data_IF_961791994374
#
_entry.id   IF_961791994374
#
_cell.length_a   1.000
_cell.length_b   1.000
_cell.length_c   1.000
_cell.angle_alpha   90.00
_cell.angle_beta   90.00
_cell.angle_gamma   90.00
#
_symmetry.space_group_name_H-M   'P 1'
#
loop_
_entity.id
_entity.type
_entity.pdbx_description
1 polymer ?
#
# COMPACT_ATOMS: atom_id res chain seq x y z
N UNK A 1 -23.11 13.60 30.79
CA UNK A 1 -24.32 13.60 31.86
C UNK A 1 -25.34 13.18 31.66
N UNK A 2 -26.18 12.13 32.06
CA UNK A 2 -27.38 11.32 32.18
C UNK A 2 -28.62 12.67 31.65
N UNK A 3 -28.91 12.12 30.26
CA UNK A 3 -29.91 12.86 30.20
C UNK A 3 -31.27 12.87 30.30
N UNK A 4 -32.48 13.90 31.02
CA UNK A 4 -33.13 13.52 31.48
C UNK A 4 -34.48 13.78 31.34
N UNK A 5 -35.44 13.28 30.49
CA UNK A 5 -36.43 13.93 29.39
C UNK A 5 -37.68 13.61 30.43
N UNK A 6 -38.81 14.29 30.19
CA UNK A 6 -39.85 13.76 30.71
C UNK A 6 -41.18 12.71 30.23
N UNK A 7 -41.57 12.11 30.74
CA UNK A 7 -42.29 11.01 30.22
C UNK A 7 -43.01 10.70 29.20
N UNK A 8 -43.92 11.84 28.86
CA UNK A 8 -44.35 12.23 27.33
C UNK A 8 -43.27 12.10 26.03
N UNK A 9 -43.01 12.90 26.43
CA UNK A 9 -41.53 13.22 25.81
C UNK A 9 -40.79 11.93 25.67
N UNK A 10 -40.25 10.78 26.15
CA UNK A 10 -40.05 9.88 26.20
C UNK A 10 -40.94 8.70 25.41
N UNK A 11 -42.02 8.55 25.66
CA UNK A 11 -43.25 7.87 25.31
C UNK A 11 -43.10 8.30 23.63
N UNK A 12 -43.52 9.46 23.31
CA UNK A 12 -43.03 10.01 22.01
C UNK A 12 -41.92 9.45 20.91
N UNK A 13 -41.04 9.48 21.77
CA UNK A 13 -39.45 8.99 21.14
C UNK A 13 -39.62 7.61 20.68
N UNK A 14 -40.06 6.61 21.89
CA UNK A 14 -40.22 5.76 22.19
C UNK A 14 -41.24 5.00 20.88
N UNK A 15 -42.36 5.63 20.28
CA UNK A 15 -43.22 4.98 19.70
C UNK A 15 -44.66 4.46 20.88
N UNK A 16 -44.02 4.69 22.44
CA UNK A 16 -45.45 3.89 23.72
C UNK A 16 -45.67 4.72 24.02
N UNK A 17 -46.68 3.90 24.63
CA UNK A 17 -47.97 5.08 25.57
C UNK A 17 -47.25 5.30 27.19
N UNK A 18 -47.22 5.99 27.13
CA UNK A 18 -47.13 6.76 28.69
C UNK A 18 -47.20 5.29 29.29
N UNK A 19 -48.39 4.94 29.33
CA UNK A 19 -48.71 4.35 30.71
C UNK A 19 -48.08 2.73 30.79
N UNK A 20 -47.31 2.53 29.65
CA UNK A 20 -46.08 1.96 29.25
C UNK A 20 -44.98 1.83 29.99
N UNK A 21 -44.77 3.39 29.66
CA UNK A 21 -43.41 4.08 30.22
C UNK A 21 -43.47 3.78 31.86
N UNK A 22 -44.83 4.27 32.35
CA UNK A 22 -45.15 4.14 34.34
C UNK A 22 -44.77 2.87 34.60
N UNK A 23 -44.89 1.67 33.85
CA UNK A 23 -44.93 0.40 34.17
C UNK A 23 -43.81 0.04 33.90
N UNK A 24 -42.93 0.31 32.95
CA UNK A 24 -41.61 0.29 33.19
C UNK A 24 -40.47 1.03 34.08
N UNK A 25 -40.77 1.98 34.69
CA UNK A 25 -40.56 2.77 35.90
C UNK A 25 -40.63 1.88 37.33
N UNK A 26 -41.83 1.60 36.94
CA UNK A 26 -42.59 0.78 38.38
C UNK A 26 -41.91 -0.27 38.52
N UNK A 27 -41.59 -1.42 37.66
CA UNK A 27 -40.73 -2.71 37.52
C UNK A 27 -39.44 -2.18 37.48
N UNK A 28 -38.89 -1.50 37.72
CA UNK A 28 -37.19 -0.54 37.91
C UNK A 28 -36.59 -1.26 36.19
N UNK A 29 -37.16 -1.42 35.22
CA UNK A 29 -36.57 -1.66 33.70
C UNK A 29 -36.20 -0.43 33.50
N UNK A 30 -36.00 0.70 33.64
CA UNK A 30 -35.76 2.10 33.26
C UNK A 30 -35.59 2.95 34.78
N UNK A 31 -34.69 3.94 34.43
CA UNK A 31 -34.03 4.48 35.12
C UNK A 31 -35.51 6.04 35.70
N UNK A 32 -35.66 6.85 35.92
CA UNK A 32 -36.15 7.50 36.75
C UNK A 32 -35.93 8.53 37.54
N UNK A 33 -36.10 9.98 37.71
CA UNK A 33 -36.87 10.70 38.65
C UNK A 33 -36.97 11.76 39.18
N UNK A 34 -37.71 12.06 39.61
CA UNK A 34 -38.28 13.32 40.28
C UNK A 34 -37.56 14.84 40.12
N UNK A 35 -37.84 15.55 39.02
CA UNK A 35 -37.30 16.75 39.39
C UNK A 35 -38.65 17.75 39.25
N UNK A 36 -38.57 19.08 40.26
CA UNK A 36 -39.22 19.77 40.29
C UNK A 36 -41.24 19.16 40.06
N UNK A 37 -41.36 18.02 40.64
CA UNK A 37 -42.76 17.48 40.82
C UNK A 37 -42.92 16.52 39.38
N UNK A 38 -42.49 16.91 38.25
CA UNK A 38 -42.53 16.09 37.29
C UNK A 38 -41.35 14.93 37.26
N UNK A 39 -41.93 13.93 36.83
CA UNK A 39 -41.45 12.11 36.67
C UNK A 39 -40.38 12.62 35.51
N UNK A 40 -38.65 12.22 35.44
CA UNK A 40 -38.13 12.08 34.00
C UNK A 40 -37.06 10.69 34.51
N UNK A 41 -37.43 10.38 32.75
CA UNK A 41 -36.92 9.40 32.60
C UNK A 41 -35.42 9.52 32.05
N UNK A 42 -34.33 8.82 32.40
CA UNK A 42 -32.95 9.05 32.27
C UNK A 42 -32.62 8.32 31.05
N UNK A 43 -32.50 9.13 29.75
CA UNK A 43 -31.55 8.46 28.55
C UNK A 43 -30.59 8.20 28.40
N UNK A 44 -30.30 6.88 27.75
CA UNK A 44 -28.79 6.66 27.36
C UNK A 44 -29.06 6.87 25.87
N UNK A 45 -28.61 7.80 25.67
CA UNK A 45 -28.83 8.98 23.93
C UNK A 45 -27.84 7.93 23.16
N UNK A 46 -27.15 6.75 24.04
CA UNK A 46 -26.36 5.31 23.20
C UNK A 46 -26.81 3.93 22.31
N UNK A 47 -28.75 3.89 23.07
CA UNK A 47 -29.25 2.97 22.48
C UNK A 47 -29.50 3.01 21.00
N UNK A 48 -30.21 4.48 20.59
CA UNK A 48 -30.41 3.96 18.92
C UNK A 48 -29.30 4.17 17.95
N UNK A 49 -28.78 4.63 18.62
CA UNK A 49 -27.56 5.50 17.82
C UNK A 49 -26.60 4.14 17.20
N UNK A 50 -26.87 2.87 18.11
CA UNK A 50 -25.72 2.11 17.80
C UNK A 50 -26.16 0.70 16.56
N UNK A 51 -27.34 0.71 16.19
CA UNK A 51 -27.33 0.08 15.23
C UNK A 51 -27.15 0.54 13.81
N UNK A 52 -28.05 1.68 13.66
CA UNK A 52 -27.45 2.33 12.28
C UNK A 52 -26.21 2.40 12.31
N UNK A 53 -24.79 2.72 13.23
CA UNK A 53 -23.69 2.89 13.36
C UNK A 53 -23.08 1.72 12.69
N UNK A 54 -23.20 0.43 13.76
CA UNK A 54 -22.75 -0.78 13.49
C UNK A 54 -23.16 -1.11 11.79
N UNK A 55 -24.15 -1.06 11.45
CA UNK A 55 -24.80 -1.50 10.12
C UNK A 55 -23.33 -0.54 9.23
N UNK A 56 -23.15 0.61 9.55
CA UNK A 56 -22.34 1.47 8.58
C UNK A 56 -21.00 1.31 8.52
N UNK A 57 -20.71 0.72 9.80
CA UNK A 57 -18.92 0.21 10.29
C UNK A 57 -18.82 -0.85 9.80
N UNK A 58 -20.05 -2.07 9.62
CA UNK A 58 -19.94 -3.31 9.53
C UNK A 58 -19.78 -3.07 7.83
N UNK A 59 -20.26 -2.34 6.85
CA UNK A 59 -20.31 -2.13 5.41
C UNK A 59 -19.04 -1.32 5.11
N UNK A 60 -18.19 -0.53 6.04
CA UNK A 60 -17.13 0.59 5.70
C UNK A 60 -15.66 -1.25 6.18
N UNK A 61 -16.17 -1.81 6.96
CA UNK A 61 -15.02 -2.53 7.13
C UNK A 61 -14.85 -3.31 5.96
N UNK A 62 -15.89 -4.24 5.54
CA UNK A 62 -16.09 -5.09 4.31
C UNK A 62 -15.56 -4.50 3.04
N UNK A 63 -15.84 -2.94 2.69
CA UNK A 63 -14.87 -2.30 1.78
C UNK A 63 -13.89 -2.37 1.73
N UNK A 64 -13.45 -1.63 3.17
CA UNK A 64 -11.95 -1.69 3.00
C UNK A 64 -10.77 -3.35 3.37
N UNK A 65 -11.58 -4.27 3.61
CA UNK A 65 -11.25 -5.54 3.34
C UNK A 65 -10.95 -5.83 1.72
N UNK A 66 -12.01 -5.36 0.41
CA UNK A 66 -11.61 -5.69 -0.53
C UNK A 66 -10.57 -4.71 -1.10
N UNK A 67 -10.61 -3.47 -0.52
CA UNK A 67 -9.59 -2.83 -1.32
C UNK A 67 -7.90 -3.08 -0.82
N UNK A 68 -7.62 -3.29 0.55
CA UNK A 68 -7.19 -4.17 1.01
C UNK A 68 -6.50 -5.72 0.34
N UNK A 69 -7.38 -6.31 -0.02
CA UNK A 69 -7.07 -7.62 -1.33
C UNK A 69 -6.91 -7.22 -2.21
N UNK A 70 -7.05 -6.11 -2.86
CA UNK A 70 -6.62 -5.23 -4.65
C UNK A 70 -5.76 -4.82 -4.08
N UNK A 71 -5.26 -3.97 -3.15
CA UNK A 71 -4.07 -3.39 -2.90
C UNK A 71 -2.94 -4.43 -2.45
N UNK A 72 -3.21 -5.28 -2.26
CA UNK A 72 -2.28 -6.52 -1.84
C UNK A 72 -2.19 -7.22 -3.27
N UNK A 73 -2.63 -7.57 -4.24
CA UNK A 73 -2.60 -8.46 -5.57
C UNK A 73 -2.04 -6.85 -6.46
N UNK A 74 -2.45 -5.92 -6.17
CA UNK A 74 -1.50 -5.13 -6.87
C UNK A 74 -0.21 -5.12 -6.44
N UNK A 75 0.11 -4.62 -5.67
CA UNK A 75 1.64 -4.80 -4.96
C UNK A 75 1.97 -5.84 -5.25
N UNK A 76 1.58 -7.51 -5.57
CA UNK A 76 2.39 -8.14 -6.23
C UNK A 76 2.82 -8.26 -7.29
N UNK A 77 1.75 -7.88 -8.08
CA UNK A 77 2.26 -7.77 -9.53
C UNK A 77 2.99 -6.48 -10.00
N UNK A 78 3.01 -5.23 -9.05
CA UNK A 78 3.97 -4.56 -9.06
C UNK A 78 5.30 -4.84 -9.06
N UNK A 79 5.91 -5.80 -7.45
CA UNK A 79 6.94 -6.76 -7.49
C UNK A 79 7.37 -7.80 -8.15
N UNK A 80 6.51 -8.64 -9.30
CA UNK A 80 6.81 -9.04 -10.15
C UNK A 80 6.99 -8.84 -11.38
N UNK A 81 6.76 -7.48 -11.56
CA UNK A 81 7.08 -6.44 -12.38
C UNK A 81 8.79 -6.10 -12.59
N UNK A 82 9.37 -5.67 -11.57
CA UNK A 82 9.87 -5.35 -10.80
C UNK A 82 11.35 -5.89 -11.00
N UNK A 83 10.98 -7.57 -10.36
CA UNK A 83 12.01 -8.90 -10.71
C UNK A 83 12.15 -8.66 -12.04
N UNK A 84 10.95 -8.95 -12.87
CA UNK A 84 11.33 -9.43 -14.24
C UNK A 84 12.46 -8.15 -14.71
N UNK A 85 12.03 -6.99 -14.83
CA UNK A 85 12.72 -5.68 -15.31
C UNK A 85 14.41 -5.44 -14.97
N UNK A 86 14.28 -6.21 -13.76
CA UNK A 86 15.87 -6.11 -12.71
C UNK A 86 16.58 -7.44 -13.94
N UNK A 87 15.97 -8.36 -13.82
CA UNK A 87 16.36 -9.66 -14.15
C UNK A 87 17.21 -9.26 -15.85
N UNK A 88 15.75 -8.75 -16.68
CA UNK A 88 16.17 -8.67 -18.13
C UNK A 88 17.22 -7.39 -18.22
N UNK A 89 17.19 -6.36 -17.00
CA UNK A 89 18.39 -5.40 -17.08
C UNK A 89 19.93 -6.05 -16.90
N UNK A 90 19.46 -6.58 -16.11
CA UNK A 90 20.97 -7.35 -15.36
C UNK A 90 21.26 -8.75 -16.65
N UNK A 91 20.50 -9.40 -17.28
CA UNK A 91 21.10 -10.41 -18.65
C UNK A 91 21.40 -8.91 -19.31
N UNK A 92 21.17 -7.73 -19.70
CA UNK A 92 21.36 -6.92 -20.89
C UNK A 92 22.65 -6.58 -20.37
N UNK A 93 23.22 -6.10 -19.54
CA UNK A 93 24.44 -5.84 -19.17
C UNK A 93 25.36 -7.03 -19.08
N UNK A 94 24.82 -7.98 -18.77
CA UNK A 94 26.23 -9.26 -19.04
C UNK A 94 26.19 -9.40 -20.33
N UNK A 95 25.15 -9.35 -21.50
CA UNK A 95 25.82 -9.43 -22.63
C UNK A 95 26.44 -7.86 -23.20
N UNK A 96 25.71 -6.60 -22.70
CA UNK A 96 27.01 -5.34 -23.09
C UNK A 96 28.12 -5.83 -22.81
N UNK A 97 28.40 -6.08 -21.12
CA UNK A 97 29.83 -6.81 -20.76
C UNK A 97 30.93 -7.87 -22.05
N UNK A 98 30.15 -9.01 -22.10
CA UNK A 98 30.65 -9.90 -22.94
C UNK A 98 31.18 -8.96 -24.16
N UNK A 99 30.50 -8.28 -25.30
CA UNK A 99 30.28 -7.50 -26.22
C UNK A 99 31.67 -6.49 -25.94
N UNK A 100 31.66 -6.00 -25.17
CA UNK A 100 33.14 -5.35 -24.87
C UNK A 100 33.96 -5.60 -24.32
N UNK A 101 33.99 -6.70 -23.71
CA UNK A 101 35.61 -7.73 -23.42
C UNK A 101 35.88 -8.18 -24.88
N UNK A 102 34.87 -8.62 -25.88
CA UNK A 102 35.36 -9.23 -27.06
C UNK A 102 35.78 -8.07 -27.96
N UNK A 103 35.62 -6.79 -28.13
CA UNK A 103 35.88 -5.66 -28.74
C UNK A 103 36.87 -5.67 -28.05
N UNK A 104 37.22 -5.52 -26.95
CA UNK A 104 38.40 -4.80 -26.37
C UNK A 104 39.80 -5.56 -26.72
N UNK A 105 39.68 -7.21 -26.60
CA UNK A 105 40.26 -8.10 -27.19
C UNK A 105 40.85 -7.84 -28.63
N UNK A 106 39.63 -7.66 -29.69
CA UNK A 106 39.93 -7.27 -30.76
C UNK A 106 40.72 -6.56 -31.12
N UNK A 107 40.65 -4.88 -30.58
CA UNK A 107 41.70 -3.78 -30.75
C UNK A 107 43.40 -3.65 -29.89
N UNK A 108 42.64 -4.82 -29.12
CA UNK A 108 44.32 -4.93 -28.54
C UNK A 108 44.80 -6.32 -29.39
N UNK A 109 44.23 -7.41 -30.09
CA UNK A 109 45.16 -8.28 -31.72
C UNK A 109 45.39 -7.17 -32.49
N UNK A 110 44.48 -5.93 -32.95
CA UNK A 110 45.01 -5.08 -34.29
C UNK A 110 46.15 -4.33 -33.55
N UNK A 111 46.00 -3.73 -31.90
CA UNK A 111 47.27 -2.71 -31.99
C UNK A 111 48.41 -3.70 -32.38
N UNK A 112 48.82 -4.93 -31.38
CA UNK A 112 49.88 -5.95 -31.78
C UNK A 112 49.92 -6.03 -33.07
N UNK A 113 49.25 -6.60 -33.98
CA UNK A 113 49.46 -6.54 -35.69
C UNK A 113 50.49 -5.02 -35.89
N UNK A 114 49.74 -4.13 -35.84
CA UNK A 114 50.11 -2.85 -36.23
C UNK A 114 51.43 -2.59 -36.09
N UNK A 115 51.73 -3.12 -34.24
CA UNK A 115 52.91 -3.26 -34.01
C UNK A 115 54.10 -3.54 -34.46
N UNK A 116 53.66 -5.04 -34.71
CA UNK A 116 54.67 -6.15 -35.24
C UNK A 116 54.92 -5.23 -36.75
N UNK A 117 53.77 -4.76 -37.15
CA UNK A 117 53.78 -4.30 -38.65
C UNK A 117 54.96 -2.91 -38.94
N UNK A 118 54.75 -2.40 -37.81
CA UNK A 118 55.85 -1.11 -37.55
C UNK A 118 57.23 -1.78 -37.25
N UNK A 119 57.74 -2.36 -36.48
CA UNK A 119 58.61 -3.01 -36.39
C UNK A 119 59.21 -3.29 -37.31
N UNK A 120 58.47 -4.50 -37.85
CA UNK A 120 59.03 -4.97 -39.32
C UNK A 120 59.97 -3.99 -40.30
N UNK A 121 58.83 -2.93 -40.71
CA UNK A 121 59.33 -1.51 -41.27
C UNK A 121 60.26 -0.73 -40.88
N UNK A 122 60.70 -0.64 -39.60
CA UNK A 122 61.69 -0.25 -39.37
C UNK A 122 62.57 -1.01 -38.96
N UNK A 123 62.60 -2.18 -39.18
CA UNK A 123 63.88 -3.20 -39.27
C UNK A 123 64.28 -3.12 -40.58
N UNK A 124 63.53 -3.30 -41.47
CA UNK A 124 63.82 -3.25 -43.10
C UNK A 124 64.52 -2.08 -43.42
N UNK A 125 63.89 -0.82 -43.12
CA UNK A 125 64.76 0.43 -43.46
C UNK A 125 65.93 0.74 -42.46
N UNK A 126 66.22 -0.29 -41.58
CA UNK A 126 67.48 -0.08 -40.77
C UNK A 126 68.62 -1.09 -41.59
N UNK A 127 67.81 -2.28 -42.29
CA UNK A 127 68.78 -3.28 -43.11
C UNK A 127 69.27 -2.59 -44.39
N UNK A 128 68.48 -2.18 -44.58
CA UNK A 128 68.89 -1.42 -46.21
C UNK A 128 69.95 -0.32 -46.07
N UNK A 129 69.83 0.70 -44.57
CA UNK A 129 70.69 1.99 -43.95
C UNK A 129 72.53 1.06 -43.96
N UNK A 130 72.37 0.12 -43.54
CA UNK A 130 73.17 -0.66 -43.07
C UNK A 130 73.98 -1.84 -44.48
N UNK A 131 73.68 -1.61 -45.49
CA UNK A 131 74.33 -1.94 -46.87
C UNK A 131 73.77 -3.70 -46.39
N UNK A 132 73.32 -4.41 -45.80
CA UNK A 132 72.23 -5.06 -45.87
C UNK A 132 71.13 -5.48 -46.97
N UNK A 133 71.20 -5.62 -47.91
CA UNK A 133 70.30 -5.92 -49.02
C UNK A 133 70.17 -6.88 -49.85
#
# INVERSE_FOLDING_TARGET
MPEYIKVPEYAKIKGVHERTIYRWIKNSDINARTIDGVLHVEVDDNSFLDNSKVVLLLSENSQLRKDIEFLKVRLEQAQDTIDNLSEERQRAQERSDTIILHLTRQLETKQKQIEDLRERSLWRRFKVALGFG
#
